data_IF_656068220264
#
_entry.id   IF_656068220264
#
_cell.length_a   1.000
_cell.length_b   1.000
_cell.length_c   1.000
_cell.angle_alpha   90.00
_cell.angle_beta   90.00
_cell.angle_gamma   90.00
#
_symmetry.space_group_name_H-M   'P 1'
#
loop_
_entity.id
_entity.type
_entity.pdbx_description
1 polymer ?
#
# COMPACT_ATOMS: atom_id res chain seq x y z
N UNK A 1 5.67 0.97 -7.43
CA UNK A 1 6.97 0.06 -7.51
C UNK A 1 6.02 -1.41 -6.28
N UNK A 2 6.66 -2.55 -6.84
CA UNK A 2 5.83 -4.11 -6.32
C UNK A 2 6.49 -4.61 -6.90
N UNK A 3 6.67 -5.94 -6.30
CA UNK A 3 7.38 -7.29 -6.22
C UNK A 3 6.43 -8.02 -7.23
N UNK A 4 5.28 -7.86 -7.68
CA UNK A 4 4.65 -8.55 -8.50
C UNK A 4 3.57 -7.71 -9.46
N UNK A 5 3.70 -8.31 -10.93
CA UNK A 5 2.74 -7.61 -12.29
C UNK A 5 1.77 -7.05 -11.94
N UNK A 6 1.66 -5.74 -12.68
CA UNK A 6 -0.07 -5.72 -12.93
C UNK A 6 -0.13 -5.62 -14.62
N UNK A 7 -1.28 -5.61 -15.02
CA UNK A 7 -1.96 -5.31 -16.21
C UNK A 7 -1.00 -3.70 -16.82
N UNK A 8 -0.10 -4.89 -17.92
CA UNK A 8 0.53 -3.39 -18.49
C UNK A 8 1.53 -2.52 -17.47
N UNK A 9 2.06 -3.05 -16.37
CA UNK A 9 3.01 -2.59 -15.41
C UNK A 9 3.79 -3.88 -15.46
N UNK A 10 5.20 -3.96 -15.46
CA UNK A 10 6.09 -4.65 -15.18
C UNK A 10 6.54 -4.17 -14.00
N UNK A 11 7.23 -5.81 -13.24
CA UNK A 11 7.63 -5.84 -11.59
C UNK A 11 8.98 -4.68 -11.62
N UNK A 12 8.64 -3.93 -10.94
CA UNK A 12 10.17 -3.03 -10.78
C UNK A 12 10.33 -2.92 -8.48
N UNK A 13 11.09 -3.30 -8.22
CA UNK A 13 11.83 -3.13 -7.23
C UNK A 13 12.10 -1.87 -6.21
N UNK A 14 12.62 -1.06 -7.27
CA UNK A 14 12.85 0.59 -7.14
C UNK A 14 12.02 1.58 -7.87
N UNK A 15 11.86 2.84 -7.33
CA UNK A 15 12.00 3.93 -8.34
C UNK A 15 12.97 4.39 -8.95
N UNK A 16 12.93 4.62 -9.78
CA UNK A 16 13.81 5.70 -10.91
C UNK A 16 15.12 6.24 -10.47
N UNK A 17 14.78 7.12 -9.54
CA UNK A 17 15.81 7.50 -9.02
C UNK A 17 16.24 6.70 -7.60
N UNK A 18 15.89 5.84 -7.65
CA UNK A 18 15.99 4.87 -5.78
C UNK A 18 15.57 5.00 -4.73
N UNK A 19 14.86 6.48 -4.89
CA UNK A 19 14.05 6.97 -3.51
C UNK A 19 13.47 5.67 -2.44
N UNK A 20 12.33 5.39 -3.77
CA UNK A 20 11.66 3.63 -2.87
C UNK A 20 12.04 2.87 -3.39
N UNK A 21 12.50 1.85 -2.77
CA UNK A 21 13.12 0.38 -2.72
C UNK A 21 12.53 -0.57 -1.91
N UNK A 22 11.88 -1.51 -2.52
CA UNK A 22 11.25 -2.99 -2.27
C UNK A 22 12.62 -3.74 -2.04
N UNK A 23 12.81 -4.29 -0.65
CA UNK A 23 14.02 -5.13 -0.07
C UNK A 23 14.44 -6.67 -1.02
N UNK A 24 12.81 -6.94 -1.58
CA UNK A 24 12.94 -8.05 -2.09
C UNK A 24 11.03 -8.64 -1.47
N UNK A 25 10.63 -9.87 -2.34
CA UNK A 25 9.64 -10.80 -2.10
C UNK A 25 10.06 -11.85 -0.81
N UNK A 26 9.48 -11.96 0.30
CA UNK A 26 9.93 -13.06 1.27
C UNK A 26 8.64 -14.05 1.18
N UNK A 27 9.94 -14.98 1.26
CA UNK A 27 8.40 -16.35 0.83
C UNK A 27 8.80 -16.94 3.08
N UNK A 28 7.78 -17.00 3.30
CA UNK A 28 7.61 -18.02 4.84
C UNK A 28 8.14 -19.28 4.27
N UNK A 29 9.26 -19.97 5.41
CA UNK A 29 9.85 -20.94 5.37
C UNK A 29 9.35 -21.76 6.73
N UNK A 30 8.48 -22.45 6.91
CA UNK A 30 8.12 -22.61 8.13
C UNK A 30 7.48 -22.20 8.80
N UNK A 31 8.18 -22.17 10.28
CA UNK A 31 8.09 -21.63 11.42
C UNK A 31 8.12 -20.36 11.79
N UNK A 32 8.96 -19.47 10.87
CA UNK A 32 9.78 -18.15 11.00
C UNK A 32 8.65 -17.08 10.38
N UNK A 33 8.29 -16.13 10.73
CA UNK A 33 7.66 -14.51 10.09
C UNK A 33 8.55 -14.33 9.15
N UNK A 34 7.93 -14.26 8.14
CA UNK A 34 8.51 -13.44 6.95
C UNK A 34 8.50 -12.25 7.19
N UNK A 35 8.99 -11.09 6.85
CA UNK A 35 9.36 -10.00 6.64
C UNK A 35 9.61 -9.16 5.93
N UNK A 36 8.43 -8.43 4.49
CA UNK A 36 9.08 -7.34 3.79
C UNK A 36 9.30 -6.21 3.96
N UNK A 37 10.05 -5.64 3.19
CA UNK A 37 10.62 -3.84 3.95
C UNK A 37 10.26 -2.95 2.55
N UNK A 38 10.09 -2.32 2.56
CA UNK A 38 10.07 -0.94 1.34
C UNK A 38 11.02 0.16 1.94
N UNK A 39 12.43 0.34 1.93
CA UNK A 39 13.11 1.79 2.12
C UNK A 39 12.52 2.58 1.51
N UNK A 40 12.42 4.18 2.02
CA UNK A 40 11.88 5.23 1.20
C UNK A 40 12.76 6.26 2.10
N UNK A 41 13.79 7.12 1.08
CA UNK A 41 14.40 7.80 0.91
C UNK A 41 13.53 9.37 0.19
N UNK A 42 12.85 10.37 0.77
CA UNK A 42 11.95 11.17 -0.10
C UNK A 42 12.90 12.00 -0.46
N UNK A 43 13.16 12.62 -1.77
CA UNK A 43 13.24 13.87 -2.05
C UNK A 43 12.61 15.00 -2.83
N UNK A 44 12.95 16.02 -2.86
CA UNK A 44 11.98 17.05 -3.50
C UNK A 44 11.06 16.84 -4.68
N UNK A 45 10.87 15.76 -5.49
CA UNK A 45 10.15 15.31 -6.64
C UNK A 45 9.02 14.13 -6.00
N UNK A 46 9.37 13.91 -4.77
CA UNK A 46 8.51 12.94 -4.45
C UNK A 46 7.57 13.69 -3.51
N UNK A 47 6.04 13.97 -3.81
CA UNK A 47 4.93 14.87 -2.50
C UNK A 47 4.17 13.57 -1.51
N UNK A 48 4.46 11.93 -1.92
CA UNK A 48 4.14 11.31 -0.66
C UNK A 48 4.55 10.20 -1.21
N UNK A 49 4.22 9.04 -0.85
CA UNK A 49 4.30 7.54 -0.42
C UNK A 49 3.11 6.73 0.26
N UNK A 50 2.40 6.12 -0.85
CA UNK A 50 1.34 5.56 -0.39
C UNK A 50 1.73 3.77 -0.08
N UNK A 51 2.02 3.50 0.57
CA UNK A 51 2.36 1.79 0.60
C UNK A 51 0.90 0.99 0.68
N UNK A 52 1.39 -0.06 -0.20
CA UNK A 52 0.11 -0.99 0.23
C UNK A 52 0.27 -2.39 0.35
N UNK A 53 -0.50 -3.22 1.46
CA UNK A 53 -0.06 -4.67 1.52
C UNK A 53 -1.07 -5.42 0.54
N UNK A 54 -0.43 -6.72 -0.05
CA UNK A 54 -1.43 -7.39 -1.36
C UNK A 54 -1.65 -8.96 -1.00
N UNK A 55 -2.57 -9.35 -0.94
CA UNK A 55 -3.21 -10.69 -1.28
C UNK A 55 -3.45 -11.39 -1.77
N UNK A 56 -2.81 -12.06 -2.86
CA UNK A 56 -3.33 -12.35 -4.08
C UNK A 56 -5.00 -13.22 -3.78
N UNK A 57 -5.68 -13.14 -4.79
CA UNK A 57 -6.87 -14.43 -4.83
C UNK A 57 -6.41 -15.91 -4.70
N UNK A 58 -5.19 -16.23 -5.81
CA UNK A 58 -4.69 -17.54 -5.79
C UNK A 58 -3.89 -17.93 -4.50
N UNK A 59 -3.95 -17.34 -3.80
CA UNK A 59 -3.27 -17.58 -2.20
C UNK A 59 -4.56 -18.45 -1.28
N UNK A 60 -5.48 -18.60 -2.33
CA UNK A 60 -6.74 -19.63 -1.74
C UNK A 60 -7.55 -18.57 -0.70
N UNK A 61 -8.90 -19.18 0.04
CA UNK A 61 -9.55 -18.54 1.08
C UNK A 61 -8.53 -18.19 2.54
N UNK A 62 -8.79 -17.21 2.56
CA UNK A 62 -7.97 -16.10 3.96
C UNK A 62 -8.08 -14.67 3.83
N UNK A 63 -7.64 -14.69 5.03
CA UNK A 63 -7.75 -12.63 5.35
C UNK A 63 -6.47 -12.65 5.60
N UNK A 64 -6.14 -10.89 6.11
CA UNK A 64 -5.20 -10.71 6.40
C UNK A 64 -4.78 -10.99 7.96
N UNK A 65 -6.25 -10.93 8.55
CA UNK A 65 -5.83 -11.90 9.78
C UNK A 65 -5.44 -12.87 10.24
N UNK A 66 -5.96 -13.76 9.39
CA UNK A 66 -6.05 -15.79 9.09
C UNK A 66 -4.49 -15.58 8.48
N UNK A 67 -3.94 -14.67 8.30
CA UNK A 67 -2.68 -14.86 7.68
C UNK A 67 -1.44 -14.54 8.35
N UNK A 68 -2.25 -14.04 9.77
CA UNK A 68 -1.46 -13.24 11.25
C UNK A 68 -0.31 -11.52 10.06
N UNK A 69 -1.01 -11.34 9.25
CA UNK A 69 -0.15 -9.90 8.80
C UNK A 69 -0.39 -8.85 9.98
N UNK A 70 0.69 -8.37 9.76
CA UNK A 70 0.65 -7.12 10.39
C UNK A 70 1.43 -5.61 9.37
N UNK A 71 1.44 -4.83 9.66
CA UNK A 71 1.84 -3.73 8.91
C UNK A 71 2.09 -2.52 9.92
N UNK A 72 3.58 -2.11 9.22
CA UNK A 72 3.80 -0.80 9.93
C UNK A 72 4.40 0.24 8.77
N UNK A 73 4.14 1.47 9.41
CA UNK A 73 5.17 2.79 8.51
C UNK A 73 5.51 3.32 9.56
N UNK A 74 6.53 4.17 9.92
CA UNK A 74 7.58 4.14 10.23
C UNK A 74 8.32 5.35 9.81
N UNK A 75 8.12 6.67 10.12
CA UNK A 75 9.53 8.18 9.73
C UNK A 75 10.44 8.15 10.18
N UNK A 76 11.31 7.21 11.38
CA UNK A 76 12.09 7.58 12.08
C UNK A 76 12.51 8.56 13.18
N UNK A 77 10.86 9.43 13.48
CA UNK A 77 10.99 10.60 13.71
C UNK A 77 9.74 10.36 14.97
N UNK A 78 9.40 9.49 14.95
CA UNK A 78 7.99 9.17 15.95
C UNK A 78 6.43 9.45 15.31
N UNK A 79 6.78 9.47 14.12
CA UNK A 79 5.09 9.03 14.01
C UNK A 79 5.32 7.63 12.84
N UNK A 80 4.33 6.95 13.75
CA UNK A 80 4.29 6.02 13.07
C UNK A 80 2.60 5.40 13.23
N UNK A 81 2.77 4.33 11.97
CA UNK A 81 1.07 3.66 11.83
C UNK A 81 1.83 1.84 12.24
N UNK A 82 0.78 1.71 13.28
CA UNK A 82 0.70 -0.34 13.32
C UNK A 82 0.09 -0.60 13.00
N UNK A 83 -0.45 -1.34 12.30
CA UNK A 83 -2.02 -2.63 12.08
C UNK A 83 -1.43 -3.47 12.84
N UNK A 84 -1.97 -4.21 14.09
CA UNK A 84 -1.49 -5.60 14.50
C UNK A 84 -2.36 -6.07 13.75
N UNK A 85 -1.80 -7.57 13.76
CA UNK A 85 -2.10 -8.82 12.85
C UNK A 85 -4.01 -9.15 13.71
N UNK A 86 -3.98 -8.82 14.78
CA UNK A 86 -5.39 -9.40 15.54
C UNK A 86 -6.45 -8.80 15.41
N UNK A 87 -5.93 -7.06 14.47
CA UNK A 87 -6.59 -5.92 14.31
C UNK A 87 -6.99 -5.88 12.78
N UNK A 88 -6.41 -6.43 11.95
CA UNK A 88 -5.98 -6.31 10.57
C UNK A 88 -7.73 -7.10 9.64
N UNK A 89 -7.71 -7.44 8.84
CA UNK A 89 -9.30 -7.07 8.21
C UNK A 89 -9.31 -9.13 8.15
N UNK A 90 -10.81 -9.22 8.59
CA UNK A 90 -11.00 -11.09 8.63
C UNK A 90 -11.95 -11.23 7.31
N UNK A 91 -11.96 -10.25 6.47
CA UNK A 91 -12.59 -10.43 5.33
C UNK A 91 -12.20 -11.18 4.49
N UNK A 92 -12.45 -12.48 4.09
CA UNK A 92 -11.51 -13.00 2.91
C UNK A 92 -11.61 -12.95 1.92
N UNK A 93 -12.35 -11.88 1.18
CA UNK A 93 -12.79 -11.40 -0.05
C UNK A 93 -11.93 -9.99 -0.16
N UNK A 94 -10.85 -9.27 0.57
CA UNK A 94 -10.27 -8.07 0.44
C UNK A 94 -8.83 -8.46 0.20
N UNK A 95 -8.17 -8.13 -0.62
CA UNK A 95 -6.51 -8.07 -1.15
C UNK A 95 -6.01 -7.02 -1.00
N UNK A 96 -6.09 -5.88 -1.10
CA UNK A 96 -5.50 -5.06 -0.30
C UNK A 96 -6.19 -4.06 0.58
N UNK A 97 -4.72 -3.83 1.29
CA UNK A 97 -4.64 -2.76 2.63
C UNK A 97 -3.49 -1.37 2.46
N UNK A 98 -4.06 -0.65 2.67
CA UNK A 98 -3.21 0.80 2.52
C UNK A 98 -2.94 0.75 4.39
N UNK A 99 -2.01 0.75 4.66
CA UNK A 99 -1.60 0.96 6.28
C UNK A 99 -2.16 2.86 6.21
N UNK A 100 -0.68 3.46 6.33
CA UNK A 100 -1.07 5.03 5.61
C UNK A 100 -0.53 5.24 4.60
N UNK A 101 0.05 6.72 4.82
CA UNK A 101 0.47 7.84 3.45
C UNK A 101 1.57 8.76 4.54
N UNK A 102 2.68 8.60 3.31
CA UNK A 102 3.87 9.03 3.60
C UNK A 102 3.96 10.56 3.26
N UNK A 103 4.06 11.36 3.94
CA UNK A 103 3.66 12.79 3.30
C UNK A 103 5.20 13.37 3.29
N UNK A 104 5.94 14.01 2.04
CA UNK A 104 7.32 15.03 2.23
C UNK A 104 6.73 16.50 2.63
N UNK A 105 6.31 17.24 3.62
CA UNK A 105 5.85 18.55 4.16
C UNK A 105 6.89 19.03 4.17
N UNK A 106 6.52 20.69 4.12
CA UNK A 106 7.47 21.33 4.63
C UNK A 106 8.15 21.21 6.01
N UNK A 107 7.62 20.86 7.16
CA UNK A 107 8.05 20.82 8.40
C UNK A 107 9.19 19.40 8.45
N UNK A 108 8.89 18.61 7.29
CA UNK A 108 9.33 17.18 7.66
C UNK A 108 8.38 16.36 7.38
N UNK A 109 8.71 14.99 7.67
CA UNK A 109 8.06 13.81 7.01
C UNK A 109 6.96 13.28 7.73
N UNK A 110 5.75 13.18 7.27
CA UNK A 110 4.51 13.00 8.44
C UNK A 110 3.81 11.89 8.14
N UNK A 111 3.16 10.99 8.76
CA UNK A 111 2.77 9.94 8.43
C UNK A 111 1.17 10.19 8.90
N UNK A 112 0.68 9.65 7.79
CA UNK A 112 -1.10 9.58 8.02
C UNK A 112 -1.71 8.14 8.28
N UNK A 113 -2.40 7.70 9.46
CA UNK A 113 -3.18 6.37 9.60
C UNK A 113 -3.89 6.79 9.04
N UNK A 114 -4.46 5.55 7.78
CA UNK A 114 -5.35 5.25 7.02
C UNK A 114 -5.91 4.04 6.84
N UNK A 115 -6.03 2.97 7.20
CA UNK A 115 -6.15 1.64 7.14
C UNK A 115 -7.53 1.68 5.74
N UNK A 116 -7.19 1.60 4.70
CA UNK A 116 -7.76 1.45 3.69
C UNK A 116 -7.83 0.00 3.35
N UNK A 117 -8.94 -0.57 2.91
CA UNK A 117 -9.10 -2.03 2.23
C UNK A 117 -9.51 -1.79 0.77
N UNK A 118 -9.55 -2.37 -0.09
CA UNK A 118 -9.96 -3.20 -1.26
C UNK A 118 -11.06 -3.21 -1.01
N UNK A 119 -12.54 -3.39 -2.50
CA UNK A 119 -13.53 -4.03 -2.03
C UNK A 119 -13.55 -5.56 -2.51
N UNK A 120 -14.38 -5.84 -1.82
CA UNK A 120 -14.54 -7.28 -1.88
C UNK A 120 -14.58 -7.89 -4.12
N UNK A 121 -13.49 -8.74 -3.69
CA UNK A 121 -13.12 -9.13 -5.16
C UNK A 121 -12.31 -8.85 -5.68
N UNK A 122 -11.66 -7.49 -5.36
CA UNK A 122 -11.39 -6.59 -6.61
C UNK A 122 -9.55 -6.81 -6.45
N UNK A 123 -8.85 -6.73 -7.76
CA UNK A 123 -7.93 -6.99 -7.95
C UNK A 123 -7.33 -5.46 -8.16
N UNK A 124 -8.06 -4.46 -8.29
CA UNK A 124 -7.17 -3.44 -8.75
C UNK A 124 -6.26 -2.66 -7.99
N UNK A 125 -5.13 -2.28 -8.13
CA UNK A 125 -4.07 -1.46 -7.24
C UNK A 125 -5.07 -0.11 -7.09
N UNK A 126 -4.90 0.37 -5.31
CA UNK A 126 -5.16 1.69 -5.44
C UNK A 126 -4.23 2.98 -6.38
N UNK A 127 -4.75 3.77 -6.30
CA UNK A 127 -4.30 4.94 -7.35
C UNK A 127 -4.40 6.43 -6.40
N UNK A 128 -3.24 7.38 -6.74
CA UNK A 128 -3.33 8.24 -5.95
C UNK A 128 -3.43 9.43 -7.04
N UNK A 129 -3.91 10.95 -6.48
CA UNK A 129 -4.07 11.59 -7.55
C UNK A 129 -4.34 12.97 -6.90
N UNK A 130 -3.58 14.31 -7.45
CA UNK A 130 -3.98 15.47 -6.56
C UNK A 130 -5.31 16.05 -6.21
N UNK A 131 -5.99 16.47 -4.83
CA UNK A 131 -6.90 16.39 -4.61
C UNK A 131 -8.15 17.73 -5.12
N UNK A 132 -9.13 17.38 -5.30
CA UNK A 132 -9.58 18.43 -6.09
C UNK A 132 -10.09 18.48 -7.92
N UNK A 133 -9.21 17.65 -7.97
CA UNK A 133 -9.44 16.86 -9.68
C UNK A 133 -10.74 17.01 -9.46
N UNK A 134 -11.72 17.27 -10.08
CA UNK A 134 -13.46 16.72 -10.37
C UNK A 134 -12.64 15.29 -10.94
N UNK A 135 -13.00 13.98 -10.13
CA UNK A 135 -12.41 13.00 -10.92
C UNK A 135 -12.91 12.42 -11.91
N UNK A 136 -12.46 12.24 -13.20
CA UNK A 136 -13.14 11.91 -14.70
C UNK A 136 -14.19 10.83 -14.43
N UNK A 137 -14.76 10.27 -12.89
CA UNK A 137 -15.46 9.78 -12.94
C UNK A 137 -16.77 9.71 -12.15
N UNK A 138 -16.76 10.96 -11.41
CA UNK A 138 -17.70 11.18 -10.29
C UNK A 138 -17.73 10.17 -9.17
N UNK A 139 -16.91 10.06 -8.44
CA UNK A 139 -16.77 9.55 -7.47
C UNK A 139 -16.11 9.98 -6.17
N UNK A 140 -16.10 10.22 -5.19
CA UNK A 140 -15.45 10.33 -4.29
C UNK A 140 -14.19 9.66 -3.65
N UNK A 141 -13.37 10.60 -3.30
CA UNK A 141 -11.92 9.76 -2.97
C UNK A 141 -12.23 8.73 -1.30
N UNK A 142 -11.72 8.10 -1.31
CA UNK A 142 -11.76 7.02 0.38
C UNK A 142 -11.21 7.76 0.97
N UNK A 143 -10.09 8.41 0.77
CA UNK A 143 -9.31 9.58 1.78
C UNK A 143 -8.69 10.56 0.95
N UNK A 144 -8.57 11.71 1.72
CA UNK A 144 -8.01 13.28 1.19
C UNK A 144 -7.31 14.00 2.36
N UNK A 145 -5.91 13.35 2.63
CA UNK A 145 -5.30 14.34 2.68
C UNK A 145 -3.96 15.12 2.55
N UNK A 146 -3.19 16.20 2.96
CA UNK A 146 -2.55 16.97 2.49
C UNK A 146 -2.52 17.09 0.97
N UNK A 147 -3.43 17.35 0.40
CA UNK A 147 -4.42 17.62 -1.15
C UNK A 147 -3.81 16.62 -1.79
N UNK A 148 -3.79 15.59 -1.57
CA UNK A 148 -3.93 14.11 -2.25
C UNK A 148 -5.00 13.28 -1.82
N UNK A 149 -5.81 12.73 -2.86
CA UNK A 149 -6.97 12.14 -2.94
C UNK A 149 -6.78 10.38 -3.57
N UNK A 150 -6.63 9.41 -2.74
CA UNK A 150 -6.66 7.82 -2.36
C UNK A 150 -8.09 7.47 -2.85
N UNK A 151 -7.65 6.39 -4.10
CA UNK A 151 -8.38 6.14 -5.20
C UNK A 151 -8.28 4.41 -4.44
N UNK A 152 -9.17 3.49 -4.01
CA UNK A 152 -8.87 2.28 -4.22
C UNK A 152 -9.76 1.75 -5.16
N UNK A 153 -9.04 0.35 -5.29
CA UNK A 153 -9.53 -0.09 -6.54
C UNK A 153 -9.54 0.52 -8.06
N UNK A 154 -8.69 1.56 -8.29
CA UNK A 154 -8.64 2.46 -9.50
C UNK A 154 -7.55 2.13 -10.41
N UNK A 155 -6.46 1.80 -9.94
CA UNK A 155 -5.33 1.33 -10.59
C UNK A 155 -5.52 -0.32 -11.47
N UNK A 156 -4.11 -0.24 -12.23
CA UNK A 156 -4.13 -1.34 -13.06
C UNK A 156 -4.38 -2.78 -11.82
N UNK A 157 -4.68 -3.54 -12.75
CA UNK A 157 -5.10 -5.20 -12.10
C UNK A 157 -3.80 -5.84 -12.43
N UNK A 158 -3.52 -6.47 -10.93
CA UNK A 158 -2.88 -7.30 -10.60
C UNK A 158 -3.08 -8.69 -11.09
N UNK A 159 -2.43 -9.03 -12.06
CA UNK A 159 -1.99 -10.13 -12.69
C UNK A 159 -1.01 -11.12 -11.84
N UNK A 160 -0.97 -11.44 -10.69
CA UNK A 160 -0.14 -12.78 -9.98
C UNK A 160 -1.17 -13.64 -9.55
N UNK A 161 -0.48 -14.48 -9.88
CA UNK A 161 -0.76 -16.14 -10.07
C UNK A 161 -0.20 -17.08 -9.12
#
# INVERSE_FOLDING_TARGET
>A
IAAFPATGIPIRLSSADGAVRHLGDVKRSGAQMAEEVIEIHLNDRIRAVIPWAYSAQSNGAGSFHRYQVSMEVDNGAGEAVHIASVDASRDENVYTCIPGMIVNAEGGVRVHALELYSRRGSENRPQAEPAGRKGVFGRRAESCADGIDILMDRGPRNVFK
#
